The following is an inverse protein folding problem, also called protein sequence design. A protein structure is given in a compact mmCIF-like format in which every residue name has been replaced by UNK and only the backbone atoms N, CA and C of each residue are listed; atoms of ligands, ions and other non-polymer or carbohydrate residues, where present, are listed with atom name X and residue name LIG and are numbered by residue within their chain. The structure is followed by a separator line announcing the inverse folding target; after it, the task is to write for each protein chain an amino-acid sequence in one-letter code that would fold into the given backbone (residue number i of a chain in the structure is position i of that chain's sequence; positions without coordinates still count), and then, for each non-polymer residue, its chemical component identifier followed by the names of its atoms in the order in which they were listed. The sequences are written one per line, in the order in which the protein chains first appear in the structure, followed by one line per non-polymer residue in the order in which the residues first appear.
data_IF_878817304449
#
_entry.id   IF_878817304449
#
_cell.length_a   1.000
_cell.length_b   1.000
_cell.length_c   1.000
_cell.angle_alpha   90.00
_cell.angle_beta   90.00
_cell.angle_gamma   90.00
#
_symmetry.space_group_name_H-M   'P 1'
#
loop_
_entity.id
_entity.type
_entity.pdbx_description
1 polymer ?
#
# COMPACT_ATOMS: atom_id res chain seq x y z
N UNK A 1 15.85 1.56 15.67
CA UNK A 1 14.24 1.42 15.50
C UNK A 1 14.22 0.50 13.93
N UNK A 2 13.66 -0.49 13.79
CA UNK A 2 14.22 -1.29 12.84
C UNK A 2 13.11 -0.59 11.57
N UNK A 3 13.97 -1.11 10.49
CA UNK A 3 13.78 -0.42 9.70
C UNK A 3 12.24 -0.46 8.85
N UNK A 4 11.64 -1.81 9.22
CA UNK A 4 10.40 -2.50 8.68
C UNK A 4 9.12 -1.32 9.61
N UNK A 5 9.68 -1.16 10.88
CA UNK A 5 8.80 -0.09 12.01
C UNK A 5 8.27 1.02 10.77
N UNK A 6 9.32 1.89 10.73
CA UNK A 6 9.34 2.95 10.07
C UNK A 6 9.05 3.09 8.91
N UNK A 7 9.30 2.34 7.65
CA UNK A 7 8.14 1.61 6.57
C UNK A 7 6.71 1.28 6.67
N UNK A 8 6.53 0.49 7.77
CA UNK A 8 5.12 0.13 8.10
C UNK A 8 4.13 2.10 8.45
N UNK A 9 5.01 2.33 9.29
CA UNK A 9 4.77 3.89 9.80
C UNK A 9 3.99 4.68 8.74
N UNK A 10 5.11 4.94 7.93
CA UNK A 10 4.91 6.05 6.39
C UNK A 10 3.57 5.29 5.81
N UNK A 11 3.61 3.53 5.28
CA UNK A 11 2.39 3.54 4.78
C UNK A 11 1.13 3.05 5.42
N UNK A 12 1.38 3.17 6.66
CA UNK A 12 0.13 3.50 7.04
C UNK A 12 -0.60 5.27 7.09
N UNK A 13 0.34 5.94 7.26
CA UNK A 13 0.20 7.40 6.79
C UNK A 13 -0.35 7.65 5.44
N UNK A 14 -0.09 7.11 4.64
CA UNK A 14 -0.41 7.18 2.78
C UNK A 14 -1.81 6.89 3.17
N UNK A 15 -1.94 5.34 3.58
CA UNK A 15 -3.03 5.07 3.54
C UNK A 15 -4.53 5.94 4.13
N UNK A 16 -3.57 6.13 5.56
CA UNK A 16 -4.87 7.46 5.80
C UNK A 16 -4.73 8.44 4.96
N UNK A 17 -4.11 8.85 4.43
CA UNK A 17 -4.70 10.07 3.85
C UNK A 17 -5.60 10.34 2.48
N UNK A 18 -5.27 8.95 2.25
CA UNK A 18 -6.50 8.34 0.80
C UNK A 18 -8.06 7.95 1.50
N UNK A 19 -8.28 8.25 3.07
CA UNK A 19 -9.31 7.84 4.00
C UNK A 19 -9.73 6.00 4.42
N UNK A 20 -8.17 5.43 3.90
CA UNK A 20 -8.25 3.84 3.93
C UNK A 20 -7.93 3.64 5.31
N UNK A 21 -8.84 2.75 6.19
CA UNK A 21 -7.89 2.43 7.69
C UNK A 21 -7.81 1.15 7.33
N UNK A 22 -6.36 1.01 7.56
CA UNK A 22 -5.99 -0.19 7.84
C UNK A 22 -5.88 -1.35 9.57
N UNK A 23 -7.15 -1.02 9.92
CA UNK A 23 -7.79 -1.09 11.26
C UNK A 23 -8.55 -1.85 11.13
N UNK A 24 -8.58 -3.62 11.90
CA UNK A 24 -10.12 -4.66 11.74
C UNK A 24 -10.39 -5.22 10.71
N UNK A 25 -11.32 -4.87 10.27
CA UNK A 25 -11.39 -5.88 8.65
C UNK A 25 -11.21 -5.18 7.36
N UNK A 26 -11.05 -3.92 7.70
CA UNK A 26 -10.96 -2.70 6.46
C UNK A 26 -9.71 -2.84 5.97
N UNK A 27 -8.82 -4.09 6.41
CA UNK A 27 -7.56 -3.97 6.00
C UNK A 27 -7.26 -4.92 4.72
N UNK A 28 -8.78 -5.91 4.70
CA UNK A 28 -8.72 -6.94 3.92
C UNK A 28 -9.77 -6.34 2.36
N UNK A 29 -10.38 -5.37 2.76
CA UNK A 29 -11.67 -4.10 1.51
C UNK A 29 -10.82 -4.40 0.56
N UNK A 30 -11.40 -4.53 -0.80
CA UNK A 30 -11.03 -4.36 -2.07
C UNK A 30 -11.25 -2.80 -2.42
N UNK A 31 -10.24 -2.16 -2.61
CA UNK A 31 -10.12 -1.05 -3.24
C UNK A 31 -11.54 -0.86 -4.20
N UNK A 32 -11.68 -1.24 -5.14
CA UNK A 32 -12.50 -1.22 -6.32
C UNK A 32 -13.97 -1.27 -5.76
N UNK A 33 -14.04 -2.56 -5.20
CA UNK A 33 -15.23 -3.18 -4.84
C UNK A 33 -15.84 -2.79 -3.50
N UNK A 34 -15.28 -2.81 -2.55
CA UNK A 34 -15.51 -2.37 -1.10
C UNK A 34 -15.25 -0.79 -0.81
N UNK A 35 -14.06 -0.71 -1.30
CA UNK A 35 -14.04 0.85 -1.09
C UNK A 35 -14.80 1.81 -2.03
N UNK A 36 -14.91 1.33 -3.08
CA UNK A 36 -15.06 2.12 -4.08
C UNK A 36 -14.75 3.59 -4.57
N UNK A 37 -13.50 2.76 -4.94
CA UNK A 37 -12.26 4.07 -5.44
C UNK A 37 -11.86 3.69 -6.75
N UNK A 38 -11.65 4.46 -7.34
CA UNK A 38 -11.68 4.87 -9.26
C UNK A 38 -10.20 4.56 -8.74
N UNK A 39 -9.96 3.48 -10.39
CA UNK A 39 -8.57 3.49 -10.51
C UNK A 39 -7.64 4.21 -10.44
N UNK A 40 -7.85 5.66 -11.14
CA UNK A 40 -6.75 6.46 -10.64
C UNK A 40 -6.57 7.01 -9.49
N UNK A 41 -7.15 6.67 -8.70
CA UNK A 41 -6.69 6.87 -6.81
C UNK A 41 -5.64 5.77 -6.72
N UNK A 42 -6.54 4.60 -6.94
CA UNK A 42 -5.46 3.46 -6.58
C UNK A 42 -4.19 3.55 -6.96
N UNK A 43 -4.12 4.38 -8.19
CA UNK A 43 -2.62 4.61 -8.88
C UNK A 43 -2.12 5.78 -8.26
N UNK A 44 -2.56 6.40 -7.98
CA UNK A 44 -2.08 7.86 -6.66
C UNK A 44 -1.81 6.84 -5.74
N UNK A 45 -2.40 6.48 -5.12
CA UNK A 45 -2.09 5.82 -4.04
C UNK A 45 -0.77 5.05 -4.10
N UNK A 46 -0.45 3.83 -5.18
CA UNK A 46 0.29 3.09 -5.21
C UNK A 46 1.73 4.28 -5.48
N UNK A 47 1.78 5.11 -6.58
CA UNK A 47 2.90 6.01 -6.39
C UNK A 47 3.07 6.71 -5.24
N UNK A 48 2.49 7.12 -4.49
CA UNK A 48 2.68 7.67 -3.10
C UNK A 48 3.42 6.66 -2.28
N UNK A 49 2.60 5.48 -2.05
CA UNK A 49 3.39 4.58 -1.46
C UNK A 49 5.41 4.46 -1.63
N UNK A 50 5.30 4.30 -2.99
CA UNK A 50 6.72 3.82 -3.57
C UNK A 50 7.52 5.06 -3.37
N UNK A 51 6.89 6.19 -3.31
CA UNK A 51 8.02 7.37 -3.05
C UNK A 51 8.36 7.64 -1.70
N UNK A 52 7.04 7.39 -0.81
CA UNK A 52 7.29 7.88 0.29
C UNK A 52 8.29 6.61 0.72
N UNK A 53 8.67 5.12 0.72
CA UNK A 53 9.09 4.12 0.80
C UNK A 53 10.58 3.89 0.23
N UNK A 54 10.38 4.73 -0.84
CA UNK A 54 11.67 4.63 -2.09
C UNK A 54 11.86 3.16 -2.10
N UNK A 55 10.76 2.43 -3.14
CA UNK A 55 10.88 0.91 -3.47
C UNK A 55 9.79 1.01 -4.76
N UNK A 56 9.73 0.29 -5.46
CA UNK A 56 9.22 -0.29 -6.65
C UNK A 56 8.62 -1.37 -6.76
N UNK A 57 7.06 -1.23 -7.16
CA UNK A 57 6.61 -2.33 -7.25
C UNK A 57 6.58 -2.55 -8.82
N UNK A 58 6.61 -3.63 -9.27
CA UNK A 58 6.89 -3.95 -10.53
C UNK A 58 5.35 -4.14 -10.62
N UNK A 59 4.57 -3.68 -12.02
CA UNK A 59 3.37 -3.71 -12.42
C UNK A 59 2.61 -5.31 -12.42
N UNK A 60 3.70 -6.06 -12.96
CA UNK A 60 2.59 -7.47 -12.87
C UNK A 60 1.71 -7.91 -11.65
N UNK A 61 2.77 -7.08 -10.28
CA UNK A 61 2.70 -7.70 -9.28
C UNK A 61 1.17 -6.41 -8.54
N UNK A 62 1.15 -5.26 -9.51
CA UNK A 62 -0.28 -4.67 -9.27
C UNK A 62 -1.40 -4.68 -9.31
N UNK A 63 -1.27 -6.07 -10.79
CA UNK A 63 -2.11 -6.52 -10.75
C UNK A 63 -3.03 -7.61 -9.54
N UNK A 64 -2.60 -7.93 -8.86
CA UNK A 64 -2.61 -8.86 -7.24
C UNK A 64 -2.88 -7.62 -6.06
N UNK A 65 -2.85 -6.56 -6.02
CA UNK A 65 -2.41 -5.30 -5.37
C UNK A 65 -4.18 -4.42 -5.12
N UNK A 66 -4.96 -5.83 -4.46
CA UNK A 66 -6.37 -5.32 -4.54
C UNK A 66 -6.87 -4.75 -3.20
N UNK A 67 -6.10 -5.31 -2.21
CA UNK A 67 -6.05 -4.71 -1.05
C UNK A 67 -4.92 -4.29 -0.33
N UNK A 68 -5.70 -3.73 0.74
CA UNK A 68 -4.89 -3.00 1.89
C UNK A 68 -3.70 -4.03 1.99
N UNK A 69 -3.93 -5.06 2.32
CA UNK A 69 -3.00 -5.56 3.33
C UNK A 69 -1.96 -6.01 2.05
N UNK A 70 -2.48 -7.23 0.97
CA UNK A 70 -1.85 -7.24 -0.03
C UNK A 70 -0.26 -6.29 -0.21
N UNK A 71 -1.42 -5.00 -0.61
CA UNK A 71 0.34 -4.09 -0.88
C UNK A 71 1.19 -4.12 0.06
N UNK A 72 0.41 -3.88 1.18
CA UNK A 72 1.76 -3.59 3.13
C UNK A 72 2.64 -5.31 2.83
N UNK A 73 1.71 -6.04 2.37
CA UNK A 73 2.87 -7.72 2.44
C UNK A 73 4.11 -7.25 1.38
N UNK A 74 3.09 -6.74 -0.17
CA UNK A 74 4.04 -6.73 -1.12
C UNK A 74 5.41 -5.63 -1.05
N UNK A 75 5.30 -4.67 -0.10
CA UNK A 75 6.06 -3.56 0.49
C UNK A 75 7.28 -4.37 1.01
N UNK A 76 6.49 -4.93 2.51
CA UNK A 76 7.65 -5.73 3.23
C UNK A 76 8.57 -6.88 2.50
N UNK A 77 7.86 -7.67 1.66
CA UNK A 77 8.93 -8.42 0.89
C UNK A 77 9.78 -8.41 -0.06
N UNK A 78 9.34 -6.66 -0.53
CA UNK A 78 11.08 -5.99 -1.60
C UNK A 78 12.17 -5.94 -1.22
N UNK A 79 13.10 -6.62 -1.65
CA UNK A 79 14.50 -6.90 -1.10
C UNK A 79 14.79 -5.30 -0.81
N UNK A 80 15.29 -4.59 -0.11
CA UNK A 80 15.50 -3.39 0.17
C UNK A 80 17.16 -3.23 0.16
N UNK A 81 17.72 -3.44 -1.56
CA UNK A 81 18.87 -2.92 -1.74
C UNK A 81 19.37 -1.89 -0.93
N UNK A 82 19.74 -1.97 -0.21
CA UNK A 82 20.52 -0.72 0.90
C UNK A 82 21.88 -0.44 0.59
#
# INVERSE_FOLDING_TARGET
MSQHFTQLKKAVEVFHSYGISLSGQRKNDHFVQQLNMDPVFINGLIFELEYNLQVCIQDEMLGKACTPREVIRMLLTIPQNN
#
